data_IF_296632542080
#
_entry.id   IF_296632542080
#
_cell.length_a   1.000
_cell.length_b   1.000
_cell.length_c   1.000
_cell.angle_alpha   90.00
_cell.angle_beta   90.00
_cell.angle_gamma   90.00
#
_symmetry.space_group_name_H-M   'P 1'
#
loop_
_entity.id
_entity.type
_entity.pdbx_description
1 polymer ?
#
# COMPACT_ATOMS: atom_id res chain seq x y z
N UNK A 1 39.08 2.34 -4.41
CA UNK A 1 38.78 2.64 -5.89
C UNK A 1 37.57 1.21 -5.96
N UNK A 2 36.53 1.24 -6.72
CA UNK A 2 35.43 2.00 -6.36
C UNK A 2 34.01 0.81 -6.73
N UNK A 3 33.26 1.22 -5.69
CA UNK A 3 32.14 0.86 -5.64
C UNK A 3 31.21 1.47 -6.25
N UNK A 4 31.09 0.90 -7.44
CA UNK A 4 29.65 1.26 -8.46
C UNK A 4 29.76 0.96 -9.73
N UNK A 5 29.28 -0.38 -9.88
CA UNK A 5 28.47 -1.47 -10.79
C UNK A 5 27.09 -2.11 -10.71
N UNK A 6 26.39 -1.32 -10.03
CA UNK A 6 24.97 -2.47 -9.70
C UNK A 6 24.00 -1.31 -9.41
N UNK A 7 23.78 -0.40 -10.43
CA UNK A 7 22.73 0.35 -10.44
C UNK A 7 22.18 1.02 -11.58
N UNK A 8 21.95 -0.32 -12.15
CA UNK A 8 21.82 -0.37 -14.24
C UNK A 8 20.36 -1.10 -14.40
N UNK A 9 19.46 -0.93 -13.27
CA UNK A 9 17.93 -2.14 -13.54
C UNK A 9 17.12 -1.03 -12.63
N UNK A 10 17.10 0.06 -12.48
CA UNK A 10 15.99 0.74 -11.80
C UNK A 10 15.14 1.60 -13.60
N UNK A 11 15.08 0.74 -14.39
CA UNK A 11 13.96 1.30 -15.52
C UNK A 11 12.64 0.55 -15.02
N UNK A 12 11.97 0.75 -13.60
CA UNK A 12 10.59 0.67 -13.93
C UNK A 12 9.84 2.07 -14.49
N UNK A 13 9.49 2.02 -15.08
CA UNK A 13 7.79 1.78 -15.63
C UNK A 13 7.24 1.59 -14.91
N UNK A 14 7.14 3.26 -14.59
CA UNK A 14 5.73 3.84 -14.52
C UNK A 14 5.76 5.47 -14.31
N UNK A 15 5.74 6.18 -15.57
CA UNK A 15 5.40 7.58 -15.02
C UNK A 15 3.87 7.49 -14.34
N UNK A 16 3.39 8.72 -14.20
CA UNK A 16 1.37 9.04 -13.67
C UNK A 16 1.36 8.63 -12.01
N UNK A 17 1.97 9.47 -10.99
CA UNK A 17 1.27 9.28 -10.55
C UNK A 17 0.92 10.93 -10.26
N UNK A 18 -0.85 11.07 -10.69
CA UNK A 18 -1.46 12.47 -11.17
C UNK A 18 -1.60 13.08 -9.12
N UNK A 19 -0.65 14.20 -9.01
CA UNK A 19 -1.26 15.18 -8.75
C UNK A 19 -2.71 15.45 -8.17
N UNK A 20 -2.85 14.96 -6.79
CA UNK A 20 -3.63 15.66 -6.22
C UNK A 20 -3.66 16.73 -5.67
N UNK A 21 -4.49 17.94 -6.32
CA UNK A 21 -4.56 19.50 -5.98
C UNK A 21 -4.99 19.49 -4.51
N UNK A 22 -3.39 20.30 -3.93
CA UNK A 22 -3.83 20.60 -3.23
C UNK A 22 -4.22 22.70 -3.17
N UNK A 23 -5.65 23.12 -3.57
CA UNK A 23 -5.78 24.14 -3.71
C UNK A 23 -5.87 24.71 -1.75
N UNK A 24 -5.26 25.99 -1.79
CA UNK A 24 -5.45 27.09 -0.95
C UNK A 24 -4.37 27.14 0.13
N UNK A 25 -3.77 28.41 0.27
CA UNK A 25 -2.57 28.87 1.28
C UNK A 25 -1.45 29.59 1.42
N UNK A 26 -1.87 30.83 0.77
CA UNK A 26 -1.51 32.11 0.97
C UNK A 26 0.11 32.26 0.92
N UNK A 27 0.87 32.41 0.03
CA UNK A 27 2.21 32.49 -0.58
C UNK A 27 2.90 34.35 0.47
N UNK A 28 3.12 34.05 1.84
CA UNK A 28 3.97 34.85 2.41
C UNK A 28 5.98 34.70 1.95
N UNK A 29 6.14 35.81 1.51
CA UNK A 29 7.71 36.18 1.11
C UNK A 29 9.45 35.59 1.24
N UNK A 30 8.47 34.53 2.56
CA UNK A 30 9.99 34.27 3.64
C UNK A 30 10.43 32.86 3.48
N UNK A 31 10.24 32.46 2.62
CA UNK A 31 10.28 31.00 2.60
C UNK A 31 11.33 30.14 1.75
N UNK A 32 12.66 30.68 1.71
CA UNK A 32 13.62 30.36 0.97
C UNK A 32 14.30 29.34 2.19
N UNK A 33 14.13 29.14 3.20
CA UNK A 33 14.87 28.24 4.19
C UNK A 33 14.16 26.96 4.38
N UNK A 34 13.01 26.52 3.85
CA UNK A 34 12.18 25.01 3.73
C UNK A 34 12.10 24.34 3.33
N UNK A 35 13.56 24.68 1.96
CA UNK A 35 13.49 23.53 1.41
C UNK A 35 14.42 23.01 1.03
N UNK A 36 14.99 22.80 2.08
CA UNK A 36 16.10 21.50 3.02
C UNK A 36 15.60 20.24 3.56
N UNK A 37 14.53 20.70 4.43
CA UNK A 37 14.37 19.84 5.03
C UNK A 37 13.05 18.59 4.32
N UNK A 38 12.28 18.86 3.19
CA UNK A 38 11.37 18.22 3.22
C UNK A 38 11.78 17.00 2.31
N UNK A 39 12.70 16.71 2.45
CA UNK A 39 13.12 15.62 1.66
C UNK A 39 13.06 13.76 1.97
N UNK A 40 12.97 14.10 2.99
CA UNK A 40 12.38 12.63 4.22
C UNK A 40 11.40 12.42 4.19
N UNK A 41 10.61 13.26 4.28
CA UNK A 41 9.11 12.66 4.19
C UNK A 41 8.14 12.10 2.81
N UNK A 42 8.93 11.99 2.27
CA UNK A 42 8.17 11.07 0.48
C UNK A 42 8.55 9.66 0.55
N UNK A 43 8.87 9.36 1.71
CA UNK A 43 9.76 8.01 1.77
C UNK A 43 8.63 6.55 1.90
N UNK A 44 7.45 7.65 2.87
CA UNK A 44 6.11 6.32 3.18
C UNK A 44 4.94 6.41 2.28
N UNK A 45 5.29 6.57 1.06
CA UNK A 45 3.92 6.53 -0.25
C UNK A 45 3.74 5.35 -0.98
N UNK A 46 4.77 4.36 -1.14
CA UNK A 46 4.43 3.44 -2.18
C UNK A 46 4.00 1.87 -1.98
N UNK A 47 2.95 2.08 -1.15
CA UNK A 47 2.63 0.98 -0.66
C UNK A 47 0.91 0.72 -0.66
N UNK A 48 0.54 -0.43 -0.08
CA UNK A 48 -0.85 -0.52 -0.25
C UNK A 48 -1.80 -0.06 0.96
N UNK A 49 -2.69 0.55 1.32
CA UNK A 49 -3.69 1.18 2.17
C UNK A 49 -3.80 -0.05 3.67
N UNK A 50 -2.82 -0.10 3.93
CA UNK A 50 -2.41 -0.45 5.75
C UNK A 50 -3.88 -0.15 6.48
N UNK A 51 -4.03 1.00 6.51
CA UNK A 51 -4.90 1.17 7.48
C UNK A 51 -6.59 0.77 6.70
N UNK A 52 -6.96 1.61 5.71
CA UNK A 52 -7.88 0.35 5.14
C UNK A 52 -8.34 -1.14 5.39
N UNK A 53 -6.94 -1.92 5.04
CA UNK A 53 -7.02 -3.03 5.30
C UNK A 53 -7.22 -3.66 6.83
N UNK A 54 -6.20 -3.26 7.54
CA UNK A 54 -6.70 -3.21 9.51
C UNK A 54 -8.00 -2.92 9.57
N UNK A 55 -8.47 -2.13 9.40
CA UNK A 55 -10.09 -1.39 9.60
C UNK A 55 -11.11 -2.41 8.85
N UNK A 56 -10.71 -2.74 7.67
CA UNK A 56 -11.93 -4.23 7.05
C UNK A 56 -11.66 -5.79 7.72
N UNK A 57 -10.94 -5.32 8.04
CA UNK A 57 -10.25 -6.96 8.43
C UNK A 57 -10.64 -6.84 10.04
N UNK A 58 -10.64 -5.86 11.11
CA UNK A 58 -11.66 -5.66 12.36
C UNK A 58 -12.93 -5.75 11.90
N UNK A 59 -13.36 -5.14 10.90
CA UNK A 59 -14.95 -5.64 11.03
C UNK A 59 -15.51 -6.60 10.32
N UNK A 60 -14.45 -8.07 9.96
CA UNK A 60 -14.31 -8.94 9.27
C UNK A 60 -14.69 -9.69 10.35
N UNK A 61 -13.70 -9.15 11.59
CA UNK A 61 -13.77 -10.30 12.82
C UNK A 61 -12.39 -10.88 13.19
N UNK A 62 -11.07 -10.55 12.30
CA UNK A 62 -10.26 -11.08 12.71
C UNK A 62 -9.49 -9.75 14.31
N UNK A 63 -8.84 -10.63 14.83
CA UNK A 63 -8.13 -9.79 15.86
C UNK A 63 -7.40 -8.76 15.74
N UNK A 64 -7.50 -7.13 16.21
CA UNK A 64 -6.37 -5.58 15.90
C UNK A 64 -4.70 -6.50 15.53
N UNK A 65 -4.65 -6.98 16.42
CA UNK A 65 -2.84 -8.02 16.23
C UNK A 65 -2.70 -8.57 14.77
N UNK A 66 -3.78 -9.33 14.30
CA UNK A 66 -3.99 -10.40 13.58
C UNK A 66 -3.79 -9.49 11.79
N UNK A 67 -5.15 -8.46 12.25
CA UNK A 67 -5.16 -7.38 11.03
C UNK A 67 -4.42 -6.37 10.84
N UNK A 68 -3.08 -6.46 12.12
CA UNK A 68 -2.01 -5.15 11.57
C UNK A 68 -0.78 -6.38 11.39
N UNK A 69 -0.61 -7.67 11.50
CA UNK A 69 0.49 -8.46 11.15
C UNK A 69 0.07 -8.34 9.47
N UNK A 70 -1.31 -8.79 8.73
CA UNK A 70 -1.23 -8.74 7.83
C UNK A 70 -0.88 -7.95 7.01
N UNK A 71 -1.93 -6.43 7.27
CA UNK A 71 -2.02 -5.36 6.29
C UNK A 71 -0.06 -4.77 5.88
N UNK A 72 0.24 -5.20 7.36
CA UNK A 72 1.56 -4.63 7.35
C UNK A 72 2.18 -5.60 5.91
N UNK A 73 2.20 -7.52 6.19
CA UNK A 73 2.72 -7.97 5.74
C UNK A 73 2.61 -7.85 3.84
N UNK A 74 1.10 -7.51 3.76
CA UNK A 74 0.42 -7.22 2.36
C UNK A 74 1.14 -6.12 2.06
N UNK A 75 1.21 -5.01 2.49
CA UNK A 75 2.71 -3.87 2.08
C UNK A 75 3.96 -4.47 1.89
N UNK A 76 4.63 -5.20 2.63
CA UNK A 76 5.91 -5.73 2.39
C UNK A 76 5.68 -6.63 1.22
N UNK A 77 4.80 -6.90 0.78
CA UNK A 77 4.70 -7.97 -0.37
C UNK A 77 5.34 -7.95 -1.67
N UNK A 78 5.61 -6.50 -2.22
CA UNK A 78 5.94 -6.05 -3.28
C UNK A 78 4.74 -6.38 -4.54
N UNK A 79 3.59 -6.75 -3.67
CA UNK A 79 2.15 -6.88 -5.25
C UNK A 79 1.94 -5.26 -5.04
N UNK A 80 1.01 -4.78 -6.52
CA UNK A 80 1.11 -3.87 -6.71
C UNK A 80 -0.53 -3.58 -6.00
N UNK A 81 -0.95 -2.36 -5.31
CA UNK A 81 -1.56 -1.66 -4.28
C UNK A 81 -3.35 -2.08 -4.62
N UNK A 82 -3.14 -1.93 -5.76
CA UNK A 82 -4.84 -2.35 -6.73
C UNK A 82 -5.11 -3.70 -5.97
N UNK A 83 -5.19 -4.90 -6.10
CA UNK A 83 -5.67 -5.95 -5.22
C UNK A 83 -6.12 -5.76 -3.88
N UNK A 84 -4.95 -5.56 -3.37
CA UNK A 84 -5.22 -5.09 -1.84
C UNK A 84 -5.87 -4.15 -0.95
N UNK A 85 -6.10 -2.72 -1.82
CA UNK A 85 -6.22 -1.95 -1.78
C UNK A 85 -8.35 -2.14 -1.75
N UNK A 86 -8.50 -2.94 -2.74
CA UNK A 86 -9.55 -3.36 -3.20
C UNK A 86 -10.57 -4.28 -2.41
N UNK A 87 -9.72 -5.63 -1.93
CA UNK A 87 -10.24 -6.25 -1.08
C UNK A 87 -9.95 -5.25 0.38
N UNK A 88 -9.56 -4.86 0.71
CA UNK A 88 -10.10 -3.36 2.00
C UNK A 88 -11.19 -3.12 1.86
N UNK A 89 -11.78 -2.34 0.70
CA UNK A 89 -12.77 -1.54 0.14
C UNK A 89 -13.77 -3.05 0.49
N UNK A 90 -14.25 -3.85 0.11
CA UNK A 90 -14.80 -4.70 0.11
C UNK A 90 -15.02 -5.12 1.37
N UNK A 91 -14.05 -5.73 2.22
CA UNK A 91 -13.93 -6.02 3.92
C UNK A 91 -14.86 -4.44 4.72
N UNK A 92 -14.51 -3.62 4.48
CA UNK A 92 -15.10 -2.37 5.19
C UNK A 92 -16.64 -2.31 4.96
N UNK A 93 -17.25 -2.88 3.55
CA UNK A 93 -18.46 -2.55 3.42
C UNK A 93 -19.11 -4.26 4.07
N UNK A 94 -18.65 -4.88 4.63
CA UNK A 94 -18.94 -6.06 5.04
C UNK A 94 -19.01 -7.62 4.33
N UNK A 95 -18.57 -7.62 2.94
CA UNK A 95 -18.00 -8.25 2.20
C UNK A 95 -17.17 -9.69 3.05
N UNK A 96 -17.43 -10.31 3.09
CA UNK A 96 -16.88 -12.22 3.77
C UNK A 96 -15.14 -12.11 2.88
N UNK A 97 -14.45 -12.13 3.43
CA UNK A 97 -12.94 -12.10 3.47
C UNK A 97 -12.81 -13.00 1.78
N UNK A 98 -13.28 -14.37 1.58
CA UNK A 98 -13.71 -15.05 1.15
C UNK A 98 -14.09 -14.76 -0.51
N UNK A 99 -15.35 -13.95 -0.50
CA UNK A 99 -15.89 -13.42 -1.43
C UNK A 99 -15.22 -12.05 -2.32
N UNK A 100 -14.33 -11.25 -1.20
CA UNK A 100 -13.67 -10.23 -1.22
C UNK A 100 -12.65 -10.53 -2.23
N UNK A 101 -11.74 -11.28 -1.64
CA UNK A 101 -10.52 -12.44 -2.60
C UNK A 101 -10.73 -12.55 -3.72
N UNK A 102 -12.11 -13.45 -3.96
CA UNK A 102 -12.26 -13.84 -5.28
C UNK A 102 -12.80 -13.24 -6.03
N UNK A 103 -13.37 -11.86 -5.69
CA UNK A 103 -13.76 -10.74 -6.80
C UNK A 103 -12.40 -9.92 -6.94
N UNK A 104 -11.71 -9.56 -6.37
CA UNK A 104 -10.59 -9.30 -6.17
C UNK A 104 -9.60 -9.89 -7.32
N UNK A 105 -9.88 -11.41 -7.21
CA UNK A 105 -9.16 -12.33 -8.24
C UNK A 105 -9.77 -11.94 -9.46
N UNK A 106 -10.76 -12.37 -9.92
CA UNK A 106 -11.04 -11.96 -11.28
C UNK A 106 -11.14 -10.34 -11.73
N UNK A 107 -10.99 -9.48 -11.11
CA UNK A 107 -10.53 -7.83 -11.46
C UNK A 107 -8.95 -8.07 -11.33
N UNK A 108 -8.11 -8.07 -10.90
CA UNK A 108 -6.89 -8.19 -10.83
C UNK A 108 -5.58 -9.37 -11.08
N UNK A 109 -6.19 -10.86 -11.63
CA UNK A 109 -5.80 -12.01 -11.71
C UNK A 109 -5.32 -13.03 -10.33
N UNK A 110 -4.79 -13.61 -10.59
CA UNK A 110 -4.39 -15.04 -9.88
C UNK A 110 -3.05 -14.53 -8.83
N UNK A 111 -2.30 -13.77 -9.42
CA UNK A 111 -0.79 -13.25 -9.12
C UNK A 111 -0.98 -13.39 -7.70
N UNK A 112 -1.80 -12.22 -7.15
CA UNK A 112 -1.88 -11.71 -6.03
C UNK A 112 -2.19 -12.44 -4.49
N UNK A 113 -2.53 -13.93 -5.18
CA UNK A 113 -3.10 -14.83 -4.26
C UNK A 113 -2.51 -15.30 -3.24
N UNK A 114 -0.89 -15.76 -4.11
CA UNK A 114 0.37 -16.52 -3.55
C UNK A 114 0.52 -15.44 -2.53
N UNK A 115 1.12 -14.47 -2.62
CA UNK A 115 1.92 -13.26 -1.37
C UNK A 115 0.65 -12.98 -0.42
N UNK A 116 -0.87 -13.22 -0.88
CA UNK A 116 -2.22 -13.01 0.47
C UNK A 116 -2.04 -14.11 1.19
N UNK A 117 -1.79 -15.30 0.56
CA UNK A 117 -2.38 -16.55 1.32
C UNK A 117 -0.74 -16.80 2.10
N UNK A 118 0.01 -16.48 1.92
CA UNK A 118 1.30 -16.76 2.69
C UNK A 118 1.67 -15.25 3.62
N UNK A 119 1.17 -14.15 3.58
CA UNK A 119 0.24 -13.44 4.90
C UNK A 119 -0.27 -13.72 5.91
N UNK A 120 -1.36 -14.93 5.09
CA UNK A 120 -2.19 -15.51 5.98
C UNK A 120 -1.60 -16.18 7.10
N UNK A 121 -0.59 -16.97 6.24
CA UNK A 121 -0.32 -17.97 7.03
C UNK A 121 0.84 -17.74 8.02
N UNK A 122 1.30 -16.80 7.47
CA UNK A 122 2.31 -16.00 8.64
C UNK A 122 1.78 -15.37 9.78
N UNK A 123 0.30 -14.70 9.62
CA UNK A 123 -0.18 -13.79 10.64
C UNK A 123 -1.29 -14.72 11.35
N UNK A 124 -1.68 -15.81 10.93
CA UNK A 124 -2.60 -17.18 11.38
C UNK A 124 -3.93 -16.43 11.49
N UNK A 125 -4.00 -16.36 10.21
CA UNK A 125 -5.52 -15.75 9.91
C UNK A 125 -6.32 -16.42 8.60
#
# INVERSE_FOLDING_TARGET
>A
MSALVVFARLLCVYPVCILKKVEGGSMNKAGLVVMLSGAVLLLSGCGPDVEAMKKGLLKAGFSAEKAACFAEKAADSGTPNGPYDYIAKLLAEGVPEKDAVNRARRKYGAEFKQPYNAAKKECGI
#
